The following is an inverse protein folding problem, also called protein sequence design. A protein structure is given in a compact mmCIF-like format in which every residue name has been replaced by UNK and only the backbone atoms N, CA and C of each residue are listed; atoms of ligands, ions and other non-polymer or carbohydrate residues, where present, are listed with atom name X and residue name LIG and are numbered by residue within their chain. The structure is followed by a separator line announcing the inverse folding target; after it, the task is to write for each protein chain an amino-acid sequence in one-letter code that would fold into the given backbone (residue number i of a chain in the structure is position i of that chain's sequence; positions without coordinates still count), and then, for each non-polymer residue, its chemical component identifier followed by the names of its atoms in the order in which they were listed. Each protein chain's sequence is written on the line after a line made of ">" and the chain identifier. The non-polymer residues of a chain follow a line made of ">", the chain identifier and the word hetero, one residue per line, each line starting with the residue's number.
data_IF_405690529278
#
_entry.id   IF_405690529278
#
_cell.length_a   1.000
_cell.length_b   1.000
_cell.length_c   1.000
_cell.angle_alpha   90.00
_cell.angle_beta   90.00
_cell.angle_gamma   90.00
#
_symmetry.space_group_name_H-M   'P 1'
#
loop_
_entity.id
_entity.type
_entity.pdbx_description
1 polymer ?
#
# COMPACT_ATOMS: atom_id res chain seq x y z
N UNK A 1 2.88 25.43 -6.90
CA UNK A 1 3.53 24.28 -7.27
C UNK A 1 2.76 23.04 -7.70
N UNK A 2 1.44 22.87 -7.23
CA UNK A 2 0.78 21.10 -7.88
C UNK A 2 0.29 21.26 -9.17
N UNK A 3 0.25 22.67 -9.10
CA UNK A 3 -0.69 22.68 -10.94
C UNK A 3 0.53 22.23 -12.01
N UNK A 4 1.83 23.10 -11.43
CA UNK A 4 2.87 23.10 -12.91
C UNK A 4 3.14 21.66 -12.73
N UNK A 5 3.16 21.08 -11.40
CA UNK A 5 3.87 19.39 -11.54
C UNK A 5 2.52 18.49 -12.29
N UNK A 6 1.27 19.20 -11.75
CA UNK A 6 0.09 18.31 -12.90
C UNK A 6 0.51 18.37 -14.27
N UNK A 7 0.49 19.62 -14.57
CA UNK A 7 0.35 19.90 -16.10
C UNK A 7 1.76 19.08 -16.68
N UNK A 8 2.77 19.08 -16.15
CA UNK A 8 4.24 18.72 -16.58
C UNK A 8 3.72 17.21 -16.58
N UNK A 9 2.90 16.04 -15.96
CA UNK A 9 2.48 14.67 -15.98
C UNK A 9 1.18 14.96 -17.30
N UNK A 10 0.38 15.35 -17.37
CA UNK A 10 -0.29 15.56 -18.52
C UNK A 10 0.23 15.87 -19.73
N UNK A 11 1.46 16.41 -19.86
CA UNK A 11 2.12 16.97 -20.79
C UNK A 11 3.18 15.74 -21.45
N UNK A 12 3.45 15.04 -20.13
CA UNK A 12 3.93 13.48 -20.95
C UNK A 12 3.33 12.52 -21.38
N UNK A 13 1.44 12.73 -21.71
CA UNK A 13 0.49 11.50 -22.05
C UNK A 13 0.21 11.26 -21.41
N UNK A 14 0.21 11.10 -19.73
CA UNK A 14 -0.23 10.39 -18.42
C UNK A 14 -2.22 10.66 -18.41
N UNK A 15 -2.76 10.03 -18.50
CA UNK A 15 -4.13 10.86 -17.80
C UNK A 15 -3.85 10.28 -16.61
N UNK A 16 -4.09 11.49 -16.01
CA UNK A 16 -4.05 12.13 -14.42
C UNK A 16 -5.32 11.27 -14.05
N UNK A 17 -6.82 11.13 -14.01
CA UNK A 17 -7.62 10.84 -13.77
C UNK A 17 -7.22 9.29 -13.29
N UNK A 18 -6.94 8.51 -14.65
CA UNK A 18 -7.17 7.19 -14.24
C UNK A 18 -5.89 6.69 -13.47
N UNK A 19 -4.22 7.68 -12.92
CA UNK A 19 -3.15 7.66 -12.24
C UNK A 19 -4.14 7.65 -10.50
N UNK A 20 -4.59 8.72 -10.67
CA UNK A 20 -5.20 8.87 -9.34
C UNK A 20 -6.60 7.71 -8.95
N UNK A 21 -7.15 7.02 -9.82
CA UNK A 21 -7.55 5.94 -9.53
C UNK A 21 -7.15 4.66 -9.38
N UNK A 22 -6.13 4.60 -9.79
CA UNK A 22 -4.50 3.60 -9.56
C UNK A 22 -4.14 3.69 -8.01
N UNK A 23 -3.49 5.17 -7.88
CA UNK A 23 -3.31 5.14 -6.47
C UNK A 23 -3.91 5.04 -5.37
N UNK A 24 -5.19 5.26 -5.72
CA UNK A 24 -5.95 5.93 -4.87
C UNK A 24 -6.52 4.07 -4.10
N UNK A 25 -6.77 3.04 -4.94
CA UNK A 25 -7.39 1.70 -5.32
C UNK A 25 -5.73 1.37 -4.48
N UNK A 26 -4.73 1.27 -5.05
CA UNK A 26 -3.61 0.41 -4.49
C UNK A 26 -3.68 1.31 -2.69
N UNK A 27 -3.55 2.34 -2.69
CA UNK A 27 -3.44 2.70 -1.11
C UNK A 27 -4.50 2.22 -0.57
N UNK A 28 -5.92 2.20 -0.66
CA UNK A 28 -6.96 1.46 -0.08
C UNK A 28 -6.27 -0.39 0.25
N UNK A 29 -5.81 -1.02 -0.95
CA UNK A 29 -5.30 -2.14 -1.00
C UNK A 29 -4.37 -2.57 0.31
N UNK A 30 -3.38 -1.75 0.19
CA UNK A 30 -2.18 -1.86 1.16
C UNK A 30 -2.67 -1.41 2.42
N UNK A 31 -3.77 -0.33 3.15
CA UNK A 31 -3.78 0.09 4.40
C UNK A 31 -4.83 -1.46 4.61
N UNK A 32 -5.62 -2.08 3.57
CA UNK A 32 -6.89 -3.47 4.20
C UNK A 32 -5.76 -4.20 4.27
N UNK A 33 -4.83 -4.62 3.61
CA UNK A 33 -3.66 -5.71 3.82
C UNK A 33 -2.96 -5.79 5.29
N UNK A 34 -2.81 -4.33 5.55
CA UNK A 34 -1.91 -4.48 6.89
C UNK A 34 -3.03 -4.67 8.03
N UNK A 35 -4.42 -4.56 8.06
CA UNK A 35 -5.17 -4.95 8.72
C UNK A 35 -5.53 -6.35 8.70
N UNK A 36 -6.01 -6.79 7.66
CA UNK A 36 -6.26 -8.69 7.61
C UNK A 36 -5.16 -9.40 8.16
N UNK A 37 -3.31 -8.58 7.76
CA UNK A 37 -2.64 -9.59 8.18
C UNK A 37 -1.91 -9.45 9.73
N UNK A 38 -2.88 -8.14 10.47
CA UNK A 38 -2.28 -8.11 11.28
C UNK A 38 -3.56 -9.37 12.56
N UNK A 39 -4.60 -9.67 11.41
CA UNK A 39 -5.22 -10.80 11.58
C UNK A 39 -5.32 -12.00 11.85
N UNK A 40 -4.01 -12.70 10.48
CA UNK A 40 -3.79 -13.31 10.06
C UNK A 40 -2.33 -14.02 10.83
N UNK A 41 -1.71 -12.91 11.23
CA UNK A 41 -0.37 -12.80 12.27
C UNK A 41 -0.77 -13.69 13.60
N UNK A 42 -1.62 -13.05 13.88
CA UNK A 42 -2.32 -13.40 15.23
C UNK A 42 -2.68 -14.77 15.67
N UNK A 43 -3.05 -15.60 13.87
CA UNK A 43 -3.91 -17.05 14.25
C UNK A 43 -2.19 -17.96 13.59
N UNK A 44 -1.30 -17.54 13.49
CA UNK A 44 -0.19 -18.12 12.88
C UNK A 44 0.60 -18.81 14.22
N UNK A 45 -0.34 -19.44 15.07
CA UNK A 45 0.01 -20.61 16.10
C UNK A 45 0.41 -21.70 16.02
N UNK A 46 1.18 -22.83 16.85
CA UNK A 46 1.82 -23.32 16.83
C UNK A 46 3.10 -23.58 16.18
N UNK A 47 3.79 -24.78 16.28
CA UNK A 47 5.10 -24.70 15.94
C UNK A 47 5.49 -24.73 14.25
N UNK A 48 4.17 -24.77 13.59
CA UNK A 48 4.37 -24.49 11.93
C UNK A 48 3.89 -22.96 12.18
N UNK A 49 3.31 -22.36 12.62
CA UNK A 49 2.62 -21.05 12.27
C UNK A 49 3.84 -20.26 12.90
N UNK A 50 4.15 -20.70 14.05
CA UNK A 50 4.95 -19.56 14.75
C UNK A 50 6.51 -19.53 13.34
N UNK A 51 6.86 -20.61 13.13
CA UNK A 51 8.02 -20.22 12.09
C UNK A 51 8.21 -19.19 11.12
N UNK A 52 6.46 -18.85 10.53
CA UNK A 52 6.19 -18.20 9.00
C UNK A 52 5.53 -16.43 9.92
N UNK A 53 5.44 -16.83 11.46
CA UNK A 53 4.64 -15.53 12.10
C UNK A 53 5.64 -14.21 11.73
N UNK A 54 6.81 -14.39 11.75
CA UNK A 54 7.94 -13.31 11.48
C UNK A 54 7.96 -12.00 9.77
N UNK A 55 7.90 -13.43 9.32
CA UNK A 55 7.35 -13.40 7.59
C UNK A 55 6.28 -12.37 6.99
N UNK A 56 5.19 -12.85 8.06
CA UNK A 56 3.54 -11.96 7.80
C UNK A 56 4.16 -11.05 8.48
N UNK A 57 4.83 -10.57 9.70
CA UNK A 57 4.85 -9.48 10.18
C UNK A 57 5.86 -8.33 9.43
N UNK A 58 6.92 -8.81 8.97
CA UNK A 58 7.30 -7.90 7.92
C UNK A 58 6.73 -7.93 6.71
N UNK A 59 5.85 -8.47 5.87
CA UNK A 59 5.36 -7.93 4.83
C UNK A 59 4.02 -7.36 5.61
N UNK A 60 3.51 -7.38 6.49
CA UNK A 60 2.38 -6.19 7.14
C UNK A 60 2.95 -5.13 7.69
N UNK A 61 4.27 -4.73 7.81
CA UNK A 61 4.96 -3.37 8.28
C UNK A 61 5.73 -2.83 6.90
N UNK A 62 5.70 -3.77 5.86
CA UNK A 62 6.08 -3.35 4.35
C UNK A 62 5.00 -2.45 3.41
N UNK A 63 3.86 -3.70 3.91
CA UNK A 63 2.31 -2.47 3.18
C UNK A 63 1.54 -1.43 4.03
N UNK A 64 1.92 -1.17 5.06
CA UNK A 64 2.00 0.65 5.72
C UNK A 64 2.74 1.07 5.12
N UNK A 65 4.13 0.36 5.11
CA UNK A 65 4.58 1.84 4.90
C UNK A 65 4.76 2.13 3.04
N UNK A 66 3.98 1.22 2.41
CA UNK A 66 3.49 1.57 1.21
C UNK A 66 2.63 2.26 0.82
N UNK A 67 1.15 2.22 1.70
CA UNK A 67 0.35 3.27 1.86
C UNK A 67 0.76 4.22 2.16
N UNK A 68 1.53 4.48 3.29
CA UNK A 68 2.19 6.18 3.87
C UNK A 68 3.04 6.56 2.66
N UNK A 69 3.48 5.76 2.06
CA UNK A 69 4.24 6.40 0.64
C UNK A 69 3.31 6.64 -0.07
N UNK A 70 2.43 6.17 -0.59
CA UNK A 70 1.10 6.36 -1.61
C UNK A 70 0.57 7.32 -1.31
N UNK A 71 -0.05 7.63 0.23
CA UNK A 71 -1.10 8.88 0.18
C UNK A 71 -0.20 10.13 -0.01
N UNK A 72 0.44 10.78 0.72
CA UNK A 72 1.14 11.71 0.43
C UNK A 72 1.24 12.33 -1.58
N UNK A 73 1.07 11.20 -2.26
CA UNK A 73 1.41 11.50 -3.37
C UNK A 73 -0.19 11.35 -4.43
N UNK A 74 -1.17 11.33 -3.70
CA UNK A 74 -3.04 11.53 -3.73
C UNK A 74 -3.29 12.94 -3.98
#
# INVERSE_FOLDING_TARGET
>A
MAKVAWEMVEKSGINIDQLLELLVTNAAAELTTYYYYTILRCNLIGLEGEGVKEIAEVARVEDRNHFEALVPRI
#
